data_IF_881824716818
#
_entry.id   IF_881824716818
#
_cell.length_a   1.000
_cell.length_b   1.000
_cell.length_c   1.000
_cell.angle_alpha   90.00
_cell.angle_beta   90.00
_cell.angle_gamma   90.00
#
_symmetry.space_group_name_H-M   'P 1'
#
loop_
_entity.id
_entity.type
_entity.pdbx_description
1 polymer ?
#
# COMPACT_ATOMS: atom_id res chain seq x y z
N UNK A 1 -54.41 51.09 -8.17
CA UNK A 1 -53.58 50.08 -7.17
C UNK A 1 -52.35 49.87 -8.28
N UNK A 2 -51.01 50.57 -8.38
CA UNK A 2 -49.87 50.73 -7.82
C UNK A 2 -49.30 49.52 -6.80
N UNK A 3 -48.21 49.10 -7.26
CA UNK A 3 -47.42 49.36 -7.41
C UNK A 3 -46.05 49.10 -8.41
N UNK A 4 -45.05 49.50 -8.78
CA UNK A 4 -43.89 49.66 -9.23
C UNK A 4 -42.85 49.29 -8.02
N UNK A 5 -41.89 48.48 -8.37
CA UNK A 5 -41.09 48.68 -7.41
C UNK A 5 -40.04 48.30 -8.31
N UNK A 6 -38.29 49.25 -8.26
CA UNK A 6 -37.34 49.10 -8.89
C UNK A 6 -35.83 48.73 -8.29
N UNK A 7 -34.99 48.02 -8.91
CA UNK A 7 -33.91 47.67 -8.88
C UNK A 7 -32.84 47.40 -8.05
N UNK A 8 -31.59 47.60 -7.90
CA UNK A 8 -30.75 46.46 -8.13
C UNK A 8 -29.47 46.60 -6.80
N UNK A 9 -28.46 45.94 -7.48
CA UNK A 9 -27.12 45.81 -6.90
C UNK A 9 -26.42 44.67 -6.33
N UNK A 10 -25.53 44.29 -7.25
CA UNK A 10 -24.15 44.09 -7.17
C UNK A 10 -23.72 43.18 -5.83
N UNK A 11 -23.08 42.35 -6.32
CA UNK A 11 -21.92 41.53 -5.13
C UNK A 11 -21.10 41.02 -6.51
N UNK A 12 -20.41 42.16 -6.64
CA UNK A 12 -18.60 41.69 -7.23
C UNK A 12 -17.82 41.85 -5.70
N UNK A 13 -17.58 40.30 -5.69
CA UNK A 13 -16.70 40.00 -4.15
C UNK A 13 -15.58 39.02 -4.81
N UNK A 14 -14.56 39.80 -5.86
CA UNK A 14 -13.48 38.85 -5.92
C UNK A 14 -12.31 38.10 -5.27
N UNK A 15 -12.91 36.89 -5.05
CA UNK A 15 -11.45 36.00 -4.49
C UNK A 15 -10.66 35.53 -5.20
N UNK A 16 -9.78 36.97 -5.91
CA UNK A 16 -8.76 36.07 -6.22
C UNK A 16 -7.80 35.63 -5.26
N UNK A 17 -7.72 34.64 -5.02
CA UNK A 17 -6.98 33.70 -4.13
C UNK A 17 -5.57 33.45 -4.78
N UNK A 18 -4.75 34.61 -4.10
CA UNK A 18 -3.33 34.37 -4.77
C UNK A 18 -2.76 32.87 -4.57
N UNK A 19 -2.69 31.81 -6.33
CA UNK A 19 -1.80 30.70 -5.89
C UNK A 19 -0.28 31.14 -5.15
N UNK A 20 0.06 31.16 -3.58
CA UNK A 20 1.32 31.17 -3.24
C UNK A 20 1.51 29.65 -4.10
N UNK A 21 2.57 29.51 -5.09
CA UNK A 21 3.46 28.62 -5.70
C UNK A 21 4.63 28.16 -4.31
N UNK A 22 4.11 27.15 -3.41
CA UNK A 22 4.88 26.51 -2.98
C UNK A 22 5.39 24.80 -3.62
N UNK A 23 6.53 25.40 -4.21
CA UNK A 23 7.23 24.25 -5.86
C UNK A 23 7.94 23.32 -4.22
N UNK A 24 7.42 22.09 -4.45
CA UNK A 24 8.76 21.42 -3.90
C UNK A 24 9.60 21.24 -4.53
N UNK A 25 10.98 21.60 -4.32
CA UNK A 25 12.12 21.41 -5.47
C UNK A 25 12.60 20.09 -4.63
N UNK A 26 11.70 18.97 -5.04
CA UNK A 26 12.58 17.52 -4.65
C UNK A 26 13.43 17.25 -6.26
N UNK A 27 14.34 18.07 -6.26
CA UNK A 27 15.40 17.38 -7.29
C UNK A 27 15.76 16.34 -6.33
N UNK A 28 15.38 15.25 -7.11
CA UNK A 28 15.51 14.31 -6.66
C UNK A 28 17.04 13.65 -8.05
N UNK A 29 18.07 14.06 -7.81
CA UNK A 29 18.82 14.00 -8.69
C UNK A 29 19.34 12.24 -7.74
N UNK A 30 18.48 11.36 -8.12
CA UNK A 30 19.64 10.16 -8.83
C UNK A 30 20.40 10.19 -10.21
N UNK A 31 21.34 10.53 -9.91
CA UNK A 31 22.15 10.24 -10.85
C UNK A 31 22.57 9.12 -10.96
N UNK A 32 22.24 8.27 -12.12
CA UNK A 32 22.48 7.03 -12.31
C UNK A 32 23.81 6.94 -13.28
N UNK A 33 25.27 6.69 -12.44
CA UNK A 33 26.31 6.23 -13.07
C UNK A 33 26.79 5.09 -12.42
N UNK A 34 26.98 4.06 -13.42
CA UNK A 34 27.77 2.91 -13.28
C UNK A 34 29.33 2.57 -13.00
N UNK A 35 29.47 2.81 -11.53
CA UNK A 35 31.15 2.44 -11.42
C UNK A 35 31.32 0.94 -10.63
N UNK A 36 31.64 0.27 -12.15
CA UNK A 36 32.75 -1.49 -11.70
C UNK A 36 33.85 -0.43 -10.98
N UNK A 37 33.83 -1.18 -9.81
CA UNK A 37 35.33 -1.17 -9.14
C UNK A 37 34.89 -2.54 -8.33
N UNK A 38 36.39 -3.25 -8.76
CA UNK A 38 36.40 -4.55 -7.55
C UNK A 38 37.14 -4.35 -6.93
N UNK A 39 36.81 -4.87 -5.54
CA UNK A 39 37.69 -4.89 -4.65
C UNK A 39 38.79 -5.94 -4.46
N UNK A 40 39.81 -5.75 -5.10
CA UNK A 40 40.59 -6.47 -4.81
C UNK A 40 41.83 -7.15 -3.21
N UNK A 41 41.00 -8.18 -2.75
CA UNK A 41 41.37 -8.37 -1.55
C UNK A 41 42.87 -9.00 -1.37
N UNK A 42 44.11 -8.02 -1.38
CA UNK A 42 45.56 -8.19 -1.12
C UNK A 42 45.02 -9.25 0.13
N UNK A 43 45.26 -10.41 0.77
CA UNK A 43 45.43 -10.83 2.46
C UNK A 43 46.80 -11.11 2.51
N UNK A 44 47.47 -10.51 3.63
CA UNK A 44 48.90 -10.00 4.12
C UNK A 44 48.51 -12.04 4.25
N UNK A 45 50.22 -12.45 3.93
CA UNK A 45 50.41 -13.41 4.54
C UNK A 45 50.77 -13.57 5.90
N UNK A 46 50.41 -14.11 7.26
CA UNK A 46 50.51 -14.13 8.45
C UNK A 46 51.24 -15.97 8.48
N UNK A 47 52.50 -15.91 8.30
CA UNK A 47 53.51 -16.65 9.15
C UNK A 47 52.32 -17.33 10.50
N UNK A 48 52.39 -18.70 10.93
CA UNK A 48 51.95 -18.61 12.01
C UNK A 48 53.24 -19.35 12.43
N UNK A 49 53.74 -18.46 13.20
CA UNK A 49 54.93 -19.46 13.90
C UNK A 49 54.59 -20.48 14.86
N UNK A 50 55.10 -21.71 14.89
CA UNK A 50 55.13 -23.16 15.36
C UNK A 50 55.08 -22.96 17.06
N UNK A 51 54.10 -22.18 17.46
CA UNK A 51 53.98 -22.85 19.30
C UNK A 51 53.42 -24.42 19.57
N UNK A 52 54.62 -25.10 20.15
CA UNK A 52 54.82 -26.14 20.88
C UNK A 52 54.89 -25.60 22.32
N UNK A 53 53.19 -25.67 23.29
CA UNK A 53 53.29 -25.92 24.26
C UNK A 53 52.69 -27.30 25.03
N UNK A 54 53.36 -27.98 25.91
CA UNK A 54 52.82 -29.56 26.27
C UNK A 54 51.76 -29.48 27.09
N UNK A 55 50.66 -29.48 27.47
CA UNK A 55 49.95 -29.64 28.79
C UNK A 55 48.48 -30.33 28.31
N UNK A 56 48.45 -31.62 29.12
CA UNK A 56 47.06 -32.53 29.05
C UNK A 56 46.21 -31.98 29.66
N UNK A 57 45.23 -31.30 28.85
CA UNK A 57 43.79 -30.99 28.34
C UNK A 57 43.53 -31.97 27.53
N UNK A 58 42.13 -32.87 28.06
CA UNK A 58 41.63 -33.61 26.82
C UNK A 58 40.86 -32.97 25.76
N UNK A 59 41.51 -32.87 24.61
CA UNK A 59 41.09 -32.79 23.31
C UNK A 59 39.32 -33.22 23.84
N UNK A 60 38.64 -31.89 23.52
CA UNK A 60 37.19 -32.15 23.44
C UNK A 60 36.93 -33.30 22.11
N UNK A 61 36.36 -34.41 21.80
CA UNK A 61 36.31 -35.77 21.07
C UNK A 61 34.37 -35.11 20.92
N UNK A 62 34.35 -34.81 19.27
CA UNK A 62 33.59 -33.83 18.57
C UNK A 62 33.15 -35.76 18.10
N UNK A 63 31.58 -35.97 18.90
CA UNK A 63 31.31 -36.55 18.22
C UNK A 63 30.95 -36.72 17.21
N UNK A 64 31.04 -36.95 15.46
CA UNK A 64 29.50 -36.45 14.93
C UNK A 64 28.50 -37.54 15.12
N UNK A 65 27.48 -36.54 14.99
CA UNK A 65 25.90 -37.33 15.18
C UNK A 65 26.01 -37.76 13.17
N UNK A 66 25.37 -39.23 13.24
CA UNK A 66 25.39 -39.60 12.12
C UNK A 66 24.40 -39.07 11.04
N UNK A 67 24.72 -39.07 10.05
CA UNK A 67 24.06 -37.84 8.93
C UNK A 67 22.80 -37.88 8.52
N UNK A 68 22.47 -36.45 9.14
CA UNK A 68 21.37 -35.76 9.40
C UNK A 68 20.58 -36.43 8.47
N UNK A 69 19.34 -36.91 8.59
CA UNK A 69 17.77 -37.53 7.77
C UNK A 69 17.69 -36.43 6.68
N UNK A 70 17.71 -36.34 5.54
CA UNK A 70 17.17 -35.70 4.62
C UNK A 70 15.77 -34.56 4.59
N UNK A 71 15.45 -33.22 4.93
CA UNK A 71 14.74 -32.67 5.27
C UNK A 71 13.28 -33.35 4.14
N UNK A 72 11.96 -33.79 4.37
CA UNK A 72 11.47 -34.47 3.40
C UNK A 72 10.99 -32.92 3.23
N UNK A 73 11.54 -33.17 1.24
CA UNK A 73 10.69 -31.37 0.32
C UNK A 73 9.61 -31.05 0.77
N UNK A 74 8.75 -30.49 1.19
CA UNK A 74 7.96 -30.07 1.59
C UNK A 74 6.61 -30.10 0.02
N UNK A 75 5.91 -30.78 -0.18
CA UNK A 75 4.81 -31.03 -1.00
C UNK A 75 4.03 -29.83 -1.34
N UNK A 76 4.86 -28.99 -2.34
CA UNK A 76 3.71 -27.65 -2.75
C UNK A 76 3.17 -28.28 -3.44
N UNK A 77 1.56 -27.71 -2.92
CA UNK A 77 0.10 -27.78 -3.90
C UNK A 77 0.49 -26.41 -5.54
N UNK A 78 0.25 -27.52 -6.21
CA UNK A 78 0.18 -26.64 -7.92
C UNK A 78 -1.04 -25.42 -7.19
N UNK A 79 -0.49 -24.04 -7.81
CA UNK A 79 -1.30 -22.94 -8.00
C UNK A 79 -2.33 -23.34 -9.02
N UNK A 80 -3.67 -23.23 -9.10
CA UNK A 80 -4.91 -23.64 -9.85
C UNK A 80 -4.63 -22.73 -11.13
N UNK A 81 -4.78 -23.83 -12.34
CA UNK A 81 -5.00 -23.27 -13.83
C UNK A 81 -5.92 -21.71 -13.89
N UNK A 82 -6.91 -21.38 -13.39
CA UNK A 82 -8.44 -21.08 -13.21
C UNK A 82 -8.37 -20.07 -11.91
N UNK A 83 -8.21 -19.10 -12.06
CA UNK A 83 -8.64 -18.45 -10.95
C UNK A 83 -9.80 -17.57 -10.91
N UNK A 84 -10.87 -17.03 -9.99
CA UNK A 84 -12.23 -16.44 -9.90
C UNK A 84 -12.16 -15.21 -10.70
N UNK A 85 -13.01 -15.24 -11.63
CA UNK A 85 -13.56 -13.43 -12.05
C UNK A 85 -12.95 -13.00 -10.92
N UNK A 86 -12.80 -11.18 -11.76
CA UNK A 86 -12.36 -10.31 -11.12
C UNK A 86 -13.82 -9.93 -11.67
N UNK A 87 -14.44 -9.67 -9.74
CA UNK A 87 -16.01 -8.51 -9.88
C UNK A 87 -15.62 -7.31 -10.63
N UNK A 88 -16.76 -7.01 -11.82
CA UNK A 88 -16.32 -5.87 -12.45
C UNK A 88 -18.11 -5.29 -12.38
N UNK A 89 -18.45 -3.69 -12.84
CA UNK A 89 -19.75 -3.34 -12.46
C UNK A 89 -19.78 -3.21 -14.09
N UNK A 90 -21.38 -2.65 -14.06
CA UNK A 90 -22.08 -2.21 -16.18
C UNK A 90 -20.64 -1.39 -16.47
N UNK A 91 -20.07 -0.92 -15.81
CA UNK A 91 -18.71 0.13 -16.80
C UNK A 91 -17.36 -0.26 -16.82
N UNK A 92 -16.96 -1.64 -16.17
CA UNK A 92 -16.38 -2.52 -16.06
C UNK A 92 -14.91 -2.09 -15.24
N UNK A 93 -15.31 -1.45 -14.13
CA UNK A 93 -14.47 -0.45 -13.24
C UNK A 93 -14.54 -2.21 -11.93
N UNK A 94 -13.55 -2.13 -12.03
CA UNK A 94 -13.20 -3.37 -10.56
C UNK A 94 -14.02 -3.30 -9.47
N UNK A 95 -13.79 -3.91 -8.49
CA UNK A 95 -14.39 -3.29 -6.98
C UNK A 95 -13.22 -3.33 -6.14
N UNK A 96 -12.26 -3.48 -6.23
CA UNK A 96 -11.26 -3.30 -5.95
C UNK A 96 -10.89 -1.60 -6.77
N UNK A 97 -10.74 -1.32 -7.82
CA UNK A 97 -10.63 0.19 -7.99
C UNK A 97 -11.54 0.74 -7.65
N UNK A 98 -12.95 0.63 -7.32
CA UNK A 98 -13.80 1.36 -7.11
C UNK A 98 -13.73 1.71 -5.31
N UNK A 99 -13.39 0.63 -4.72
CA UNK A 99 -13.21 0.55 -3.38
C UNK A 99 -11.92 1.42 -2.95
N UNK A 100 -10.68 1.45 -3.99
CA UNK A 100 -9.65 2.71 -4.22
C UNK A 100 -10.10 4.26 -4.37
N UNK A 101 -10.98 4.14 -5.12
CA UNK A 101 -11.97 5.51 -5.58
C UNK A 101 -12.22 6.16 -4.70
N UNK A 102 -13.24 4.86 -3.58
CA UNK A 102 -13.79 5.55 -2.39
C UNK A 102 -13.68 6.07 -1.22
N UNK A 103 -12.15 5.34 -1.30
CA UNK A 103 -11.18 5.49 0.03
C UNK A 103 -10.35 7.19 -0.29
N UNK A 104 -9.90 7.13 -2.01
CA UNK A 104 -9.66 8.41 -1.87
C UNK A 104 -10.68 9.40 -1.71
N UNK A 105 -11.93 9.36 -1.86
CA UNK A 105 -12.76 10.87 -1.99
C UNK A 105 -12.92 10.75 -0.75
N UNK A 106 -13.51 9.63 0.52
CA UNK A 106 -13.14 10.11 1.76
C UNK A 106 -12.32 10.68 2.29
N UNK A 107 -10.91 10.18 1.96
CA UNK A 107 -9.93 11.27 2.49
C UNK A 107 -9.87 12.62 2.17
N UNK A 108 -10.18 12.51 0.89
CA UNK A 108 -10.27 14.34 0.70
C UNK A 108 -10.99 15.20 1.00
N UNK A 109 -12.14 14.23 1.71
CA UNK A 109 -13.11 15.27 2.35
C UNK A 109 -14.25 15.11 1.47
N UNK A 110 -14.80 14.38 0.75
CA UNK A 110 -15.77 13.81 -0.36
C UNK A 110 -16.76 13.07 -0.05
N UNK A 111 -17.34 12.97 0.97
CA UNK A 111 -18.24 12.11 1.86
C UNK A 111 -18.93 11.01 0.60
N UNK A 112 -20.07 11.86 0.54
CA UNK A 112 -20.91 11.91 -0.42
C UNK A 112 -20.56 10.79 -1.89
N UNK A 113 -19.46 11.14 -2.44
CA UNK A 113 -18.92 10.27 -3.45
C UNK A 113 -18.27 9.02 -3.19
N UNK A 114 -17.54 9.39 -1.62
CA UNK A 114 -16.55 7.94 -0.94
C UNK A 114 -18.06 6.93 -0.47
N UNK A 115 -19.11 7.26 -0.32
CA UNK A 115 -20.61 6.49 0.53
C UNK A 115 -20.89 5.71 -1.03
N UNK A 116 -20.67 6.48 -2.19
CA UNK A 116 -21.86 6.03 -3.29
C UNK A 116 -20.87 5.20 -3.67
N UNK A 117 -19.56 5.13 -3.64
CA UNK A 117 -18.00 4.02 -4.17
C UNK A 117 -18.28 2.82 -3.60
N UNK A 118 -18.16 3.08 -1.83
CA UNK A 118 -18.01 1.76 -1.31
C UNK A 118 -19.47 1.30 -1.15
N UNK A 119 -20.69 1.51 -1.51
CA UNK A 119 -21.92 1.07 -1.63
C UNK A 119 -21.99 0.55 -2.98
N UNK A 120 -20.95 0.32 -4.18
CA UNK A 120 -20.94 -0.40 -5.04
C UNK A 120 -19.96 -1.21 -5.15
N UNK A 121 -19.06 -1.17 -4.21
CA UNK A 121 -18.27 -1.94 -3.53
C UNK A 121 -19.09 -3.04 -3.07
N UNK A 122 -19.87 -2.83 -2.02
CA UNK A 122 -20.86 -3.66 -1.06
C UNK A 122 -21.73 -4.34 -2.15
N UNK A 123 -22.42 -4.25 -3.06
CA UNK A 123 -23.17 -4.85 -4.23
C UNK A 123 -22.26 -6.14 -5.11
N UNK A 124 -21.04 -5.37 -5.13
CA UNK A 124 -20.49 -6.37 -6.20
C UNK A 124 -19.10 -7.55 -5.03
N UNK A 125 -19.39 -7.41 -3.97
CA UNK A 125 -18.82 -8.49 -3.29
C UNK A 125 -19.77 -8.21 -1.90
N UNK A 126 -20.90 -8.71 -1.56
CA UNK A 126 -21.48 -9.01 -0.72
C UNK A 126 -21.27 -9.93 0.40
N UNK A 127 -20.10 -11.21 -0.17
CA UNK A 127 -19.79 -11.72 0.74
C UNK A 127 -18.43 -11.45 1.83
N UNK A 128 -18.11 -9.89 1.56
CA UNK A 128 -16.86 -9.23 2.98
C UNK A 128 -17.89 -8.69 3.57
N UNK A 129 -17.59 -8.92 5.25
CA UNK A 129 -18.69 -8.21 6.08
C UNK A 129 -17.49 -6.88 6.38
N UNK A 130 -16.43 -6.67 5.96
CA UNK A 130 -15.47 -5.29 6.28
C UNK A 130 -16.10 -4.27 5.59
N UNK A 131 -16.21 -4.68 4.25
CA UNK A 131 -16.74 -3.75 2.87
C UNK A 131 -18.40 -3.35 3.32
N UNK A 132 -19.28 -4.07 3.69
CA UNK A 132 -20.51 -3.59 4.34
C UNK A 132 -20.52 -2.66 5.88
N UNK A 133 -19.38 -2.92 6.48
CA UNK A 133 -19.41 -2.07 7.96
C UNK A 133 -18.61 -0.72 7.57
N UNK A 134 -17.31 -0.45 6.29
CA UNK A 134 -17.18 0.47 5.61
C UNK A 134 -18.22 1.76 5.06
N UNK A 135 -19.21 0.50 4.05
CA UNK A 135 -20.23 1.09 3.11
C UNK A 135 -21.43 2.02 4.09
N UNK A 136 -21.28 1.14 5.20
CA UNK A 136 -22.25 1.60 6.04
C UNK A 136 -21.94 2.68 6.64
N UNK A 137 -20.57 2.98 7.47
CA UNK A 137 -19.73 4.16 8.09
C UNK A 137 -19.76 4.98 7.22
N UNK A 138 -19.37 5.09 5.99
CA UNK A 138 -19.09 5.73 4.95
C UNK A 138 -20.84 6.47 4.72
N UNK A 139 -21.44 6.01 4.49
CA UNK A 139 -23.01 6.48 4.20
C UNK A 139 -23.60 7.19 5.68
N UNK A 140 -23.03 7.01 6.94
CA UNK A 140 -23.64 7.74 8.20
C UNK A 140 -22.67 9.25 7.89
N UNK A 141 -21.45 9.16 7.36
CA UNK A 141 -20.60 10.20 7.38
C UNK A 141 -20.68 10.89 6.03
N UNK A 142 -21.31 10.83 4.91
CA UNK A 142 -22.37 11.17 3.92
C UNK A 142 -23.70 11.73 4.84
N UNK A 143 -23.93 11.63 5.34
CA UNK A 143 -25.36 11.72 5.96
C UNK A 143 -26.74 11.12 5.58
N UNK A 144 -26.14 10.10 4.56
CA UNK A 144 -27.10 8.83 3.80
C UNK A 144 -27.55 8.02 4.69
N UNK A 145 -28.63 8.20 5.79
CA UNK A 145 -29.34 7.66 6.21
C UNK A 145 -30.33 6.34 5.62
N UNK A 146 -30.60 6.01 4.29
CA UNK A 146 -31.39 5.48 3.99
C UNK A 146 -30.71 4.11 3.21
N UNK A 147 -29.12 4.42 2.76
CA UNK A 147 -28.21 3.26 2.72
C UNK A 147 -27.35 3.08 3.94
N UNK A 148 -27.63 3.82 5.10
CA UNK A 148 -27.14 3.19 6.40
C UNK A 148 -28.40 2.46 7.13
N UNK A 149 -29.76 2.45 6.55
CA UNK A 149 -30.75 1.56 8.00
C UNK A 149 -30.85 0.11 7.79
#
# INVERSE_FOLDING_TARGET
MRFVSSRPVLFLAASALALSLAAPALAQEAASEPASDAPSQDAPSQDVETHTEPNGDPVPHIIIADEPEAPEEPKITPIPAEWSPIPLDAHRNSAFGLYLAGRNALTSGESATGADYLARVYALTPEQPRVREQAFTAALLAGDLNEAG
#
